data_IF_276633073557
#
_entry.id   IF_276633073557
#
_cell.length_a   1.000
_cell.length_b   1.000
_cell.length_c   1.000
_cell.angle_alpha   90.00
_cell.angle_beta   90.00
_cell.angle_gamma   90.00
#
_symmetry.space_group_name_H-M   'P 1'
#
loop_
_entity.id
_entity.type
_entity.pdbx_description
1 polymer ?
#
# COMPACT_ATOMS: atom_id res chain seq x y z
N UNK A 1 30.27 8.16 -4.96
CA UNK A 1 28.20 8.87 -4.87
C UNK A 1 28.57 9.05 -3.56
N UNK A 2 27.07 10.23 -3.22
CA UNK A 2 27.26 10.78 -1.88
C UNK A 2 26.04 9.64 -1.49
N UNK A 3 25.93 10.26 -0.26
CA UNK A 3 24.61 8.70 0.90
C UNK A 3 23.38 9.39 0.32
N UNK A 4 22.55 8.62 0.22
CA UNK A 4 20.88 9.13 -0.12
C UNK A 4 20.04 7.91 1.07
N UNK A 5 19.19 9.13 1.38
CA UNK A 5 18.11 8.09 2.53
C UNK A 5 16.80 8.03 1.66
N UNK A 6 16.06 6.82 1.56
CA UNK A 6 15.42 6.43 1.12
C UNK A 6 13.96 6.11 2.30
N UNK A 7 12.85 6.90 1.92
CA UNK A 7 11.92 6.29 2.86
C UNK A 7 10.56 6.29 2.94
N UNK A 8 9.97 5.49 3.32
CA UNK A 8 8.44 5.06 3.07
C UNK A 8 7.58 5.09 4.54
N UNK A 9 6.19 4.81 4.42
CA UNK A 9 5.59 4.14 5.90
C UNK A 9 5.15 2.69 5.52
N UNK A 10 4.68 2.39 6.63
CA UNK A 10 4.01 1.17 6.93
C UNK A 10 2.38 1.45 7.52
N UNK A 11 2.32 1.68 8.11
CA UNK A 11 1.01 2.41 9.07
C UNK A 11 0.22 2.75 7.92
N UNK A 12 -0.99 2.29 8.63
CA UNK A 12 -2.20 2.90 7.07
C UNK A 12 -3.32 3.45 8.24
N UNK A 13 -4.40 4.10 7.58
CA UNK A 13 -4.64 5.13 7.99
C UNK A 13 -6.44 3.87 8.48
N UNK A 14 -7.10 4.00 9.05
CA UNK A 14 -8.10 2.78 10.19
C UNK A 14 -8.80 2.61 8.52
N UNK A 15 -9.81 1.38 8.51
CA UNK A 15 -10.88 1.61 7.86
C UNK A 15 -12.47 1.78 8.51
N UNK A 16 -13.38 2.83 7.91
CA UNK A 16 -14.43 3.34 9.05
C UNK A 16 -15.46 1.41 8.24
N UNK A 17 -16.11 1.49 9.83
CA UNK A 17 -16.52 0.29 9.89
C UNK A 17 -17.96 0.26 9.21
N UNK A 18 -18.40 1.60 9.16
CA UNK A 18 -19.69 2.17 9.15
C UNK A 18 -20.07 2.06 7.21
N UNK A 19 -18.54 2.28 6.83
CA UNK A 19 -18.55 1.93 4.95
C UNK A 19 -17.44 0.99 4.70
N UNK A 20 -17.44 0.18 5.83
CA UNK A 20 -16.52 -1.02 5.35
C UNK A 20 -17.52 -1.87 3.82
N UNK A 21 -18.83 -1.85 3.87
CA UNK A 21 -19.05 -2.85 2.88
C UNK A 21 -19.01 -1.87 1.62
N UNK A 22 -19.25 -0.58 1.50
CA UNK A 22 -18.81 0.12 0.54
C UNK A 22 -17.71 -0.13 -0.03
N UNK A 23 -16.35 -0.86 -0.22
CA UNK A 23 -15.57 -0.87 -0.88
C UNK A 23 -15.72 -2.03 -1.44
N UNK A 24 -15.24 -2.09 -3.11
CA UNK A 24 -15.55 -3.01 -4.07
C UNK A 24 -14.70 -4.26 -3.37
N UNK A 25 -13.43 -4.69 -3.10
CA UNK A 25 -13.06 -5.60 -2.56
C UNK A 25 -12.34 -5.47 -0.96
N UNK A 26 -12.46 -6.45 -0.30
CA UNK A 26 -12.30 -6.16 1.44
C UNK A 26 -10.62 -5.80 1.21
N UNK A 27 -10.94 -4.68 2.38
CA UNK A 27 -10.18 -3.73 2.47
C UNK A 27 -8.35 -4.17 2.54
N UNK A 28 -8.32 -4.78 3.37
CA UNK A 28 -7.00 -5.70 3.61
C UNK A 28 -6.96 -7.54 2.82
N UNK A 29 -7.59 -7.18 1.79
CA UNK A 29 -7.13 -8.57 0.71
C UNK A 29 -6.63 -8.73 -0.29
N UNK A 30 -5.72 -7.51 -0.42
CA UNK A 30 -4.87 -7.64 -1.43
C UNK A 30 -5.17 -7.75 -2.94
N UNK A 31 -6.07 -8.07 -2.79
CA UNK A 31 -7.15 -8.25 -4.10
C UNK A 31 -6.33 -7.44 -5.40
N UNK A 32 -6.02 -8.92 -6.23
CA UNK A 32 -5.39 -8.08 -7.98
C UNK A 32 -6.73 -8.29 -9.01
N UNK A 33 -6.88 -6.76 -9.44
CA UNK A 33 -7.62 -6.85 -10.59
C UNK A 33 -7.78 -6.33 -11.71
N UNK A 34 -7.48 -6.39 -12.99
CA UNK A 34 -6.96 -5.64 -13.82
C UNK A 34 -5.96 -4.91 -13.70
N UNK A 35 -4.76 -5.77 -13.37
CA UNK A 35 -3.55 -4.57 -13.19
C UNK A 35 -3.51 -3.98 -12.47
N UNK A 36 -4.40 -4.06 -11.33
CA UNK A 36 -4.54 -2.62 -10.30
C UNK A 36 -4.68 -3.88 -8.39
N UNK A 37 -3.77 -3.97 -7.78
CA UNK A 37 -3.78 -4.06 -6.46
C UNK A 37 -5.06 -2.85 -5.67
N UNK A 38 -5.85 -4.00 -4.78
CA UNK A 38 -6.89 -3.15 -4.39
C UNK A 38 -6.73 -3.54 -2.85
N UNK A 39 -6.17 -2.29 -1.86
CA UNK A 39 -6.16 -2.44 -0.40
C UNK A 39 -5.92 -1.04 0.02
N UNK A 40 -6.69 -1.10 1.74
CA UNK A 40 -5.64 -0.16 2.15
C UNK A 40 -4.45 -0.14 2.59
N UNK A 41 -3.44 0.94 2.36
CA UNK A 41 -2.07 0.58 2.01
C UNK A 41 -1.66 0.62 0.74
N UNK A 42 -2.60 0.23 0.13
CA UNK A 42 -1.80 -0.97 -1.45
C UNK A 42 -0.90 0.81 -2.02
N UNK A 43 -1.12 1.81 -2.23
CA UNK A 43 -0.71 3.17 -2.86
C UNK A 43 0.18 4.32 -1.66
N UNK A 44 -0.64 4.38 -0.63
CA UNK A 44 -0.22 4.89 0.57
C UNK A 44 -0.12 3.85 1.50
N UNK A 45 0.88 3.52 2.25
CA UNK A 45 2.38 3.77 1.29
C UNK A 45 3.64 2.57 1.02
N UNK A 46 2.85 1.50 1.16
CA UNK A 46 3.28 -0.07 1.14
C UNK A 46 3.85 0.06 -0.71
N UNK A 47 3.95 0.26 -1.62
CA UNK A 47 3.99 0.58 -2.52
C UNK A 47 5.16 0.90 -2.54
N UNK A 48 5.54 2.33 -1.76
CA UNK A 48 6.53 2.81 -2.06
C UNK A 48 7.64 2.18 -1.38
N UNK A 49 7.38 1.66 0.10
CA UNK A 49 8.12 1.12 1.06
C UNK A 49 8.93 -0.01 0.08
N UNK A 50 7.55 -1.63 -0.77
CA UNK A 50 8.35 -2.40 -1.72
C UNK A 50 9.35 -2.42 -2.78
N UNK A 51 8.66 -1.21 -3.55
CA UNK A 51 9.70 -0.50 -4.47
C UNK A 51 11.18 0.31 -3.96
N UNK A 52 11.18 0.27 -2.93
CA UNK A 52 12.16 1.04 -2.40
C UNK A 52 13.10 -0.19 -1.79
N UNK A 53 12.99 -1.43 -1.52
CA UNK A 53 13.48 -2.09 -1.10
C UNK A 53 14.04 -3.03 -2.38
N UNK A 54 13.26 -3.33 -3.07
CA UNK A 54 13.43 -3.72 -4.98
C UNK A 54 14.58 -3.09 -5.13
N UNK A 55 14.83 -1.60 -5.28
CA UNK A 55 15.36 -1.10 -6.07
C UNK A 55 16.61 -0.86 -5.42
N UNK A 56 17.08 -1.06 -4.42
CA UNK A 56 18.59 -1.46 -3.84
C UNK A 56 18.85 -2.86 -3.57
N UNK A 57 17.93 -3.61 -4.40
CA UNK A 57 18.22 -4.83 -4.02
C UNK A 57 19.53 -5.30 -4.95
#
# INVERSE_FOLDING_TARGET
>A
MHPILLMAHYDVVPVELETVDQWTYAPFSGMVRADTVWGRGAIDDKLACVALLEATR
#
